data_IF_911550182402
#
_entry.id   IF_911550182402
#
_cell.length_a   1.000
_cell.length_b   1.000
_cell.length_c   1.000
_cell.angle_alpha   90.00
_cell.angle_beta   90.00
_cell.angle_gamma   90.00
#
_symmetry.space_group_name_H-M   'P 1'
#
loop_
_entity.id
_entity.type
_entity.pdbx_description
1 polymer ?
#
# COMPACT_ATOMS: atom_id res chain seq x y z
N UNK A 1 -14.64 2.40 -4.76
CA UNK A 1 -13.68 3.32 -3.92
C UNK A 1 -12.31 3.57 -4.35
N UNK A 2 -11.48 4.37 -4.80
CA UNK A 2 -10.58 4.94 -5.33
C UNK A 2 -9.63 4.13 -4.49
N UNK A 3 -8.42 3.55 -5.88
CA UNK A 3 -6.98 2.73 -5.53
C UNK A 3 -5.69 3.36 -6.31
N UNK A 4 -4.55 3.50 -5.30
CA UNK A 4 -3.91 4.77 -5.44
C UNK A 4 -2.57 4.00 -5.10
N UNK A 5 -1.41 3.98 -6.16
CA UNK A 5 -0.22 3.04 -5.79
C UNK A 5 1.08 4.08 -6.92
N UNK A 6 1.92 4.20 -6.56
CA UNK A 6 3.35 4.53 -6.88
C UNK A 6 4.54 3.53 -6.83
N UNK A 7 4.82 2.97 -8.24
CA UNK A 7 5.64 2.31 -8.49
C UNK A 7 6.95 2.83 -9.26
N UNK A 8 8.08 2.61 -8.47
CA UNK A 8 9.12 3.12 -8.53
C UNK A 8 10.56 1.76 -9.07
N UNK A 9 10.83 2.00 -10.43
CA UNK A 9 12.08 1.12 -10.44
C UNK A 9 13.49 1.37 -10.14
N UNK A 10 14.56 0.06 -9.79
CA UNK A 10 15.58 0.83 -9.77
C UNK A 10 16.74 2.09 -9.69
N UNK A 11 16.89 2.47 -8.83
CA UNK A 11 17.47 4.13 -8.92
C UNK A 11 16.37 4.98 -9.22
N UNK A 12 15.11 4.58 -9.38
CA UNK A 12 14.23 5.46 -9.67
C UNK A 12 14.17 6.19 -11.66
N UNK A 13 14.54 5.25 -12.10
CA UNK A 13 14.60 5.41 -13.61
C UNK A 13 13.37 4.99 -14.00
N UNK A 14 12.79 4.74 -14.00
CA UNK A 14 11.04 4.18 -13.67
C UNK A 14 10.14 4.15 -13.23
N UNK A 15 8.71 5.22 -13.53
CA UNK A 15 7.54 5.47 -12.90
C UNK A 15 6.49 4.98 -13.37
N UNK A 16 5.41 4.31 -12.61
CA UNK A 16 4.25 4.27 -12.95
C UNK A 16 3.36 4.44 -11.94
N UNK A 17 1.94 4.78 -12.20
CA UNK A 17 1.30 5.26 -11.42
C UNK A 17 -0.35 4.56 -11.30
N UNK A 18 -0.78 3.95 -10.22
CA UNK A 18 -1.97 3.20 -10.17
C UNK A 18 -2.85 4.60 -9.74
N UNK A 19 -3.76 4.79 -10.53
CA UNK A 19 -5.11 5.88 -9.88
C UNK A 19 -6.87 5.22 -10.58
N UNK A 20 -6.94 4.84 -10.00
CA UNK A 20 -7.96 3.89 -10.67
C UNK A 20 -9.34 4.08 -9.79
N UNK A 21 -10.49 4.39 -10.28
CA UNK A 21 -11.83 4.39 -9.81
C UNK A 21 -12.52 2.76 -9.67
N UNK A 22 -12.81 2.15 -8.50
CA UNK A 22 -13.70 1.26 -8.91
C UNK A 22 -15.04 1.08 -8.03
N UNK A 23 -16.20 -0.22 -8.62
CA UNK A 23 -17.48 -0.02 -8.16
C UNK A 23 -17.43 -0.88 -6.99
N UNK A 24 -16.42 -1.57 -6.63
CA UNK A 24 -16.20 -1.38 -5.34
C UNK A 24 -16.84 -0.72 -4.35
N UNK A 25 -17.26 -1.53 -2.79
CA UNK A 25 -17.52 -0.58 -1.70
C UNK A 25 -16.98 -1.08 -0.55
N UNK A 26 -16.53 -0.32 0.70
CA UNK A 26 -15.80 -0.92 2.04
C UNK A 26 -15.30 -0.29 2.40
N UNK A 27 -14.24 -0.50 3.55
CA UNK A 27 -13.52 0.14 4.35
C UNK A 27 -12.14 0.70 3.77
N UNK A 28 -11.52 1.44 4.29
CA UNK A 28 -10.40 2.31 3.87
C UNK A 28 -9.26 0.77 4.04
N UNK A 29 -9.31 0.66 5.08
CA UNK A 29 -7.88 -0.93 4.48
C UNK A 29 -8.39 -1.70 3.98
N UNK A 30 -9.85 -2.19 3.35
CA UNK A 30 -10.14 -2.98 1.94
C UNK A 30 -9.28 -2.02 0.55
N UNK A 31 -10.14 -0.57 0.84
CA UNK A 31 -9.04 0.04 -0.28
C UNK A 31 -7.72 -0.34 -0.16
N UNK A 32 -7.11 0.23 0.43
CA UNK A 32 -5.77 -0.24 0.95
C UNK A 32 -5.10 -1.66 0.17
N UNK A 33 -5.65 -2.53 0.59
CA UNK A 33 -5.21 -4.26 0.63
C UNK A 33 -5.94 -4.28 -1.19
N UNK A 34 -6.68 -3.85 -1.50
CA UNK A 34 -7.08 -4.18 -3.09
C UNK A 34 -5.90 -3.09 -4.06
N UNK A 35 -5.49 -1.96 -3.48
CA UNK A 35 -4.38 -1.08 -3.91
C UNK A 35 -3.14 -1.55 -4.40
N UNK A 36 -2.51 -2.53 -3.50
CA UNK A 36 -1.61 -3.58 -2.75
C UNK A 36 -1.84 -4.34 -4.24
N UNK A 37 -2.55 -5.08 -3.96
CA UNK A 37 -2.94 -5.90 -4.83
C UNK A 37 -2.51 -5.76 -6.45
N UNK A 38 -3.44 -4.70 -6.47
CA UNK A 38 -3.22 -4.16 -7.96
C UNK A 38 -1.99 -3.74 -8.07
N UNK A 39 -1.12 -3.23 -7.72
CA UNK A 39 0.33 -2.87 -7.42
C UNK A 39 1.05 -4.16 -7.97
N UNK A 40 1.04 -4.82 -7.10
CA UNK A 40 1.64 -6.51 -7.18
C UNK A 40 1.40 -7.31 -8.88
N UNK A 41 0.15 -7.16 -8.93
CA UNK A 41 0.02 -7.68 -10.15
C UNK A 41 0.20 -6.96 -11.31
N UNK A 42 0.86 -5.88 -11.29
CA UNK A 42 1.24 -5.10 -12.26
C UNK A 42 3.00 -5.30 -12.16
N UNK A 43 3.48 -4.88 -11.05
CA UNK A 43 5.28 -5.73 -11.10
C UNK A 43 5.45 -7.21 -11.63
N UNK A 44 4.62 -8.01 -11.42
CA UNK A 44 4.35 -9.63 -11.43
C UNK A 44 5.00 -10.07 -12.48
N UNK A 45 4.61 -9.39 -14.02
CA UNK A 45 5.40 -9.26 -15.13
C UNK A 45 6.73 -8.81 -15.34
N UNK A 46 6.88 -8.26 -14.56
CA UNK A 46 8.06 -7.27 -14.72
C UNK A 46 9.66 -7.59 -13.69
N UNK A 47 9.03 -8.39 -12.45
CA UNK A 47 10.43 -8.49 -11.47
C UNK A 47 10.40 -9.78 -11.61
N UNK A 48 9.31 -10.57 -11.54
CA UNK A 48 9.33 -12.19 -11.16
C UNK A 48 10.47 -12.52 -11.79
N UNK A 49 10.61 -12.47 -13.32
CA UNK A 49 11.70 -13.25 -13.89
C UNK A 49 13.39 -12.75 -13.58
N UNK A 50 13.61 -11.51 -13.09
CA UNK A 50 14.40 -11.06 -12.72
C UNK A 50 15.05 -11.43 -11.13
N UNK A 51 14.08 -11.62 -10.42
CA UNK A 51 14.27 -11.91 -9.49
C UNK A 51 14.34 -10.46 -8.73
N UNK A 52 14.52 -9.62 -8.76
CA UNK A 52 14.54 -8.16 -8.44
C UNK A 52 13.68 -7.55 -6.42
N UNK A 53 14.21 -7.45 -5.77
CA UNK A 53 13.83 -7.26 -4.52
C UNK A 53 12.84 -6.52 -4.74
N UNK A 54 11.60 -6.24 -4.21
CA UNK A 54 10.37 -5.61 -4.03
C UNK A 54 10.31 -4.55 -2.50
N UNK A 55 10.17 -3.56 -2.43
CA UNK A 55 10.04 -2.84 -1.34
C UNK A 55 8.55 -2.17 -1.02
N UNK A 56 7.69 -2.93 -0.10
CA UNK A 56 6.61 -1.97 -0.28
C UNK A 56 6.36 -1.05 0.92
N UNK A 57 5.99 -0.15 0.70
CA UNK A 57 5.67 1.05 1.85
C UNK A 57 4.34 1.42 2.11
N UNK A 58 3.76 1.24 2.77
CA UNK A 58 2.01 1.41 3.61
C UNK A 58 2.52 2.37 4.58
N UNK A 59 1.45 3.40 4.55
CA UNK A 59 1.04 4.09 5.50
C UNK A 59 0.04 3.01 6.47
N UNK A 60 -0.46 2.19 5.92
CA UNK A 60 -1.61 1.39 7.01
C UNK A 60 -0.56 0.18 8.01
N UNK A 61 -0.98 0.41 8.97
CA UNK A 61 -0.26 -0.37 10.45
C UNK A 61 -1.06 -1.48 9.81
N UNK A 62 -2.18 -2.06 9.65
CA UNK A 62 -3.43 -2.97 8.93
C UNK A 62 -2.59 -4.10 8.01
N UNK A 63 -1.88 -3.27 7.13
CA UNK A 63 -1.42 -4.01 5.80
C UNK A 63 -0.39 -4.63 6.51
N UNK A 64 0.74 -3.44 7.35
CA UNK A 64 1.95 -3.96 7.26
C UNK A 64 1.82 -5.27 8.52
N UNK A 65 1.02 -5.60 9.29
CA UNK A 65 0.77 -6.27 10.66
C UNK A 65 -0.06 -7.44 9.84
N UNK A 66 -1.25 -7.41 9.34
CA UNK A 66 -1.77 -8.97 8.54
C UNK A 66 -0.87 -9.41 7.79
N UNK A 67 -0.54 -9.04 6.43
CA UNK A 67 0.57 -9.22 5.43
C UNK A 67 2.16 -9.67 6.07
N UNK A 68 2.82 -9.17 7.28
CA UNK A 68 3.87 -9.25 7.75
C UNK A 68 4.63 -10.86 8.43
N UNK A 69 5.31 -10.82 9.03
CA UNK A 69 5.61 -12.62 9.75
C UNK A 69 5.04 -12.68 10.98
N UNK A 70 4.44 -11.54 11.69
CA UNK A 70 3.84 -11.55 13.20
C UNK A 70 2.57 -12.58 12.94
N UNK A 71 2.33 -13.33 13.52
CA UNK A 71 0.93 -14.01 13.34
C UNK A 71 0.18 -13.19 14.23
N UNK A 72 -0.94 -12.34 13.11
CA UNK A 72 -1.63 -11.60 14.28
C UNK A 72 -3.53 -12.07 14.02
N UNK A 73 -4.67 -11.75 14.89
CA UNK A 73 -5.64 -12.29 14.51
C UNK A 73 -6.34 -11.61 13.17
N UNK A 74 -7.05 -12.86 12.33
CA UNK A 74 -6.73 -12.03 10.97
C UNK A 74 -8.31 -11.24 11.47
N UNK A 75 -8.92 -10.33 10.56
CA UNK A 75 -9.75 -9.82 10.26
C UNK A 75 -10.92 -10.27 9.04
N UNK A 76 -11.85 -11.11 10.26
CA UNK A 76 -12.21 -12.11 9.31
C UNK A 76 -13.17 -11.62 8.47
N UNK A 77 -13.79 -10.50 7.60
CA UNK A 77 -14.45 -10.12 6.55
C UNK A 77 -12.97 -9.87 5.80
N UNK A 78 -11.88 -9.71 5.59
CA UNK A 78 -10.62 -9.25 5.09
C UNK A 78 -10.02 -10.18 5.16
N UNK A 79 -10.26 -11.88 5.24
CA UNK A 79 -8.91 -12.94 5.43
C UNK A 79 -9.49 -13.22 4.44
N UNK A 80 -10.00 -13.64 3.23
CA UNK A 80 -9.99 -13.70 1.81
C UNK A 80 -8.78 -13.28 1.00
N UNK A 81 -9.13 -11.90 1.37
CA UNK A 81 -8.51 -10.97 0.27
C UNK A 81 -6.79 -10.83 1.16
N UNK A 82 -6.47 -11.25 2.32
CA UNK A 82 -5.74 -10.89 2.83
C UNK A 82 -4.42 -12.55 2.42
N UNK A 83 -5.55 -13.88 2.19
CA UNK A 83 -4.89 -14.79 1.48
C UNK A 83 -4.59 -14.62 0.17
N UNK A 84 -5.42 -13.86 -0.75
CA UNK A 84 -4.92 -13.73 -2.27
C UNK A 84 -3.52 -12.79 -2.15
N UNK A 85 -3.51 -11.93 -1.21
CA UNK A 85 -2.25 -10.92 -1.31
C UNK A 85 -0.93 -11.93 -0.63
N UNK A 86 -1.13 -12.61 0.11
CA UNK A 86 -0.03 -13.69 0.80
C UNK A 86 0.41 -14.47 -0.71
N UNK A 87 -0.49 -15.32 -1.29
CA UNK A 87 -0.46 -15.93 -2.13
C UNK A 87 -0.05 -15.27 -3.28
N UNK A 88 0.07 -13.87 -3.66
CA UNK A 88 0.51 -13.40 -4.90
C UNK A 88 2.15 -12.47 -4.37
N UNK A 89 2.43 -12.25 -2.98
CA UNK A 89 3.91 -12.03 -2.45
C UNK A 89 4.49 -13.05 -2.76
N UNK A 90 4.25 -14.56 -2.30
CA UNK A 90 4.87 -15.29 -2.49
C UNK A 90 5.73 -15.76 -4.01
N UNK A 91 5.13 -15.26 -4.97
CA UNK A 91 5.64 -14.96 -6.53
C UNK A 91 6.88 -14.64 -6.18
N UNK A 92 7.06 -13.32 -5.62
CA UNK A 92 8.43 -12.80 -5.93
C UNK A 92 9.43 -13.43 -4.57
N UNK A 93 10.85 -13.01 -5.59
CA UNK A 93 11.80 -13.70 -4.61
C UNK A 93 11.97 -13.11 -3.52
N UNK A 94 11.94 -11.60 -3.07
CA UNK A 94 11.72 -11.07 -1.85
C UNK A 94 11.12 -10.00 -1.87
N UNK A 95 9.78 -9.63 -0.89
CA UNK A 95 9.56 -8.86 -0.69
C UNK A 95 9.42 -7.95 1.23
N UNK A 96 9.95 -6.98 1.17
CA UNK A 96 10.16 -6.20 1.96
C UNK A 96 8.77 -5.47 2.33
N UNK A 97 7.79 -5.77 3.40
CA UNK A 97 6.82 -4.64 3.36
C UNK A 97 7.28 -3.98 4.77
N UNK A 98 6.81 -2.52 4.24
CA UNK A 98 7.27 -1.64 5.95
C UNK A 98 6.34 -0.48 5.59
N UNK A 99 6.05 -0.31 7.24
CA UNK A 99 5.33 1.04 7.53
C UNK A 99 5.70 2.36 7.27
N UNK A 100 5.38 3.44 6.67
CA UNK A 100 5.99 4.84 6.74
C UNK A 100 5.08 5.63 7.54
N UNK A 101 4.94 6.78 7.69
CA UNK A 101 3.97 7.53 7.71
C UNK A 101 3.44 8.31 6.87
N UNK A 102 2.12 8.63 7.38
CA UNK A 102 1.17 8.98 5.80
C UNK A 102 1.86 10.64 5.21
N UNK A 103 2.40 10.88 6.01
CA UNK A 103 2.90 11.66 4.95
C UNK A 103 4.15 11.87 3.90
N UNK A 104 4.68 10.78 4.04
CA UNK A 104 5.61 10.20 3.63
C UNK A 104 4.69 9.28 2.47
N UNK A 105 3.43 8.85 2.23
CA UNK A 105 2.47 8.20 1.52
C UNK A 105 1.96 9.38 0.39
N UNK A 106 1.67 10.25 0.36
CA UNK A 106 1.14 11.30 0.28
C UNK A 106 0.63 11.20 -1.40
N UNK A 107 2.02 11.11 -1.85
CA UNK A 107 1.32 10.45 -3.78
C UNK A 107 0.47 9.49 -3.44
N UNK A 108 0.74 8.00 -3.54
CA UNK A 108 -0.72 6.97 -3.64
C UNK A 108 -1.95 7.70 -2.67
N UNK A 109 -1.95 8.06 -1.47
CA UNK A 109 -3.34 8.90 -1.36
C UNK A 109 -4.12 9.89 -2.14
N UNK A 110 -3.66 11.07 -2.81
CA UNK A 110 -3.54 11.46 -3.89
C UNK A 110 -3.94 11.07 -5.25
N UNK A 111 -3.37 9.99 -5.91
CA UNK A 111 -3.70 9.29 -7.00
C UNK A 111 -5.17 8.57 -6.62
N UNK A 112 -4.89 7.85 -5.49
CA UNK A 112 -6.06 7.27 -4.63
C UNK A 112 -7.88 8.18 -5.06
N UNK A 113 -7.24 9.44 -4.62
CA UNK A 113 -8.68 10.45 -4.64
C UNK A 113 -8.64 10.95 -5.85
N UNK A 114 -7.72 11.52 -6.40
CA UNK A 114 -7.99 11.62 -7.91
C UNK A 114 -8.70 10.98 -8.97
N UNK A 115 -8.66 9.60 -8.21
CA UNK A 115 -9.29 8.57 -8.99
C UNK A 115 -10.62 8.71 -9.03
N UNK A 116 -11.29 9.24 -7.88
CA UNK A 116 -12.72 9.36 -7.34
C UNK A 116 -12.91 10.86 -7.30
N UNK A 117 -12.32 12.04 -8.29
CA UNK A 117 -12.35 13.31 -8.80
C UNK A 117 -12.05 14.09 -7.21
N UNK A 118 -11.75 13.57 -6.45
CA UNK A 118 -11.57 14.49 -5.09
C UNK A 118 -10.14 15.19 -4.79
N UNK A 119 -10.45 16.35 -4.30
CA UNK A 119 -8.84 17.19 -4.12
C UNK A 119 -7.82 16.34 -3.00
N UNK A 120 -6.63 16.59 -3.47
CA UNK A 120 -6.03 15.66 -2.35
C UNK A 120 -5.82 16.19 -0.99
N UNK A 121 -5.52 15.20 -0.26
CA UNK A 121 -5.63 15.44 1.50
C UNK A 121 -4.50 16.65 1.70
N UNK A 122 -4.98 17.79 2.14
CA UNK A 122 -3.93 18.70 2.48
C UNK A 122 -3.06 18.16 4.10
N UNK A 123 -1.58 18.09 3.93
CA UNK A 123 -1.00 17.30 5.02
C UNK A 123 -1.02 18.26 6.42
N UNK A 124 -1.81 17.64 7.24
CA UNK A 124 -1.51 18.21 8.65
C UNK A 124 -0.34 18.77 8.77
N UNK A 125 0.48 19.71 9.49
CA UNK A 125 1.72 20.25 9.96
C UNK A 125 1.65 19.25 11.61
N UNK A 126 2.19 17.93 11.60
CA UNK A 126 2.18 17.57 12.87
C UNK A 126 2.92 18.37 14.11
N UNK A 127 2.38 19.03 14.87
CA UNK A 127 2.85 19.44 16.40
C UNK A 127 3.58 18.41 16.91
N UNK A 128 4.87 19.36 17.24
CA UNK A 128 5.72 18.19 18.16
C UNK A 128 4.83 18.48 19.06
N UNK A 129 4.75 17.05 19.85
CA UNK A 129 4.32 16.71 21.19
C UNK A 129 5.43 16.95 22.28
N UNK A 130 5.43 18.29 22.70
CA UNK A 130 6.62 18.57 24.07
C UNK A 130 6.12 17.67 25.21
N UNK A 131 6.66 16.31 25.31
CA UNK A 131 6.36 15.92 26.85
C UNK A 131 6.66 16.95 27.67
N UNK A 132 6.08 17.46 28.32
CA UNK A 132 5.75 17.91 29.71
C UNK A 132 6.39 17.29 30.53
N UNK A 133 7.42 17.28 31.10
CA UNK A 133 7.99 16.03 31.98
C UNK A 133 7.47 16.92 33.38
N UNK A 134 6.46 16.32 34.16
CA UNK A 134 6.15 16.78 35.44
C UNK A 134 7.56 15.74 36.25
#
# INVERSE_FOLDING_TARGET
>A
MGLGAVLVGPGGATQHTISEATTFTGCNNEAELRALLRALQWLEPQVVATATTVQVLSDSSVLVEQLGEQAVAPIERLAPLFDEARRVLQRFAQVDLQWVPRHRNGAADALARAALGLAPKVATPHGRTQKRRR
#
